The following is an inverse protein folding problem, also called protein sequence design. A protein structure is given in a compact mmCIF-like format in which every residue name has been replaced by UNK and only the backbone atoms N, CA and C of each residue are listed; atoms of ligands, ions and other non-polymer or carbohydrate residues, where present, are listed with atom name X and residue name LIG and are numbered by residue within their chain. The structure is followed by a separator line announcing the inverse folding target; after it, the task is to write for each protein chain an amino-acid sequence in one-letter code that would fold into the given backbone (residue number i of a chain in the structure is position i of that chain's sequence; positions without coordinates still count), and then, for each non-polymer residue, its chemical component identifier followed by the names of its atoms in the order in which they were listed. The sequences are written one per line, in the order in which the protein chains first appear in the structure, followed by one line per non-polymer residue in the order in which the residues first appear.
data_IF_253903345441
#
_entry.id   IF_253903345441
#
_cell.length_a   1.000
_cell.length_b   1.000
_cell.length_c   1.000
_cell.angle_alpha   90.00
_cell.angle_beta   90.00
_cell.angle_gamma   90.00
#
_symmetry.space_group_name_H-M   'P 1'
#
loop_
_entity.id
_entity.type
_entity.pdbx_description
1 polymer ?
#
# COMPACT_ATOMS: atom_id res chain seq x y z
N UNK A 1 -17.45 29.41 -29.57
CA UNK A 1 -17.59 29.03 -27.96
C UNK A 1 -18.40 28.07 -27.47
N UNK A 2 -17.58 26.56 -27.56
CA UNK A 2 -18.29 25.45 -27.44
C UNK A 2 -17.82 25.12 -25.24
N UNK A 3 -19.04 24.96 -25.19
CA UNK A 3 -19.26 24.52 -23.50
C UNK A 3 -19.30 23.55 -23.58
N UNK A 4 -17.75 22.77 -23.15
CA UNK A 4 -17.73 21.51 -22.36
C UNK A 4 -18.40 21.41 -20.96
N UNK A 5 -19.62 20.70 -21.09
CA UNK A 5 -20.65 20.51 -19.90
C UNK A 5 -19.89 19.33 -19.62
N UNK A 6 -19.07 18.96 -18.36
CA UNK A 6 -18.49 17.94 -17.50
C UNK A 6 -19.42 16.83 -17.59
N UNK A 7 -19.42 15.69 -18.27
CA UNK A 7 -20.47 14.64 -18.29
C UNK A 7 -20.05 13.99 -16.42
N UNK A 8 -21.11 14.18 -15.68
CA UNK A 8 -21.40 13.59 -14.30
C UNK A 8 -21.46 12.00 -14.19
N UNK A 9 -19.96 11.45 -13.81
CA UNK A 9 -19.68 10.74 -13.83
C UNK A 9 -20.94 9.91 -12.83
N UNK A 10 -21.74 9.12 -12.47
CA UNK A 10 -22.79 8.48 -11.62
C UNK A 10 -21.88 7.84 -11.00
N UNK A 11 -22.00 9.11 -9.63
CA UNK A 11 -21.53 8.44 -8.51
C UNK A 11 -22.42 7.35 -7.71
N UNK A 12 -21.75 6.00 -7.56
CA UNK A 12 -22.20 5.06 -7.13
C UNK A 12 -22.65 5.39 -5.46
N UNK A 13 -24.15 6.73 -5.46
CA UNK A 13 -24.62 6.74 -4.16
C UNK A 13 -24.84 5.43 -3.68
N UNK A 14 -24.50 4.32 -3.12
CA UNK A 14 -24.69 3.15 -1.86
C UNK A 14 -25.93 3.52 -0.90
N UNK A 15 -26.93 3.21 -1.07
CA UNK A 15 -27.97 3.42 -0.14
C UNK A 15 -27.53 3.19 1.18
N UNK A 16 -27.51 3.84 2.51
CA UNK A 16 -27.35 3.45 3.72
C UNK A 16 -28.30 1.88 4.23
N UNK A 17 -28.73 1.69 3.63
CA UNK A 17 -29.55 0.53 3.77
C UNK A 17 -28.72 -0.66 3.25
N UNK A 18 -27.99 -0.36 1.59
CA UNK A 18 -26.90 -1.24 1.45
C UNK A 18 -25.82 -1.79 2.20
N UNK A 19 -24.93 -0.40 2.70
CA UNK A 19 -24.07 -0.15 3.31
C UNK A 19 -24.56 -1.30 4.92
N UNK A 20 -25.71 -1.22 5.36
CA UNK A 20 -25.70 -1.51 6.84
C UNK A 20 -25.99 -3.79 5.95
N UNK A 21 -26.58 -3.43 5.11
CA UNK A 21 -26.64 -4.99 4.92
C UNK A 21 -25.64 -5.67 4.41
N UNK A 22 -24.51 -5.25 3.92
CA UNK A 22 -23.17 -5.57 3.33
C UNK A 22 -22.60 -5.90 4.89
N UNK A 23 -22.48 -4.78 6.13
CA UNK A 23 -21.55 -5.26 6.95
C UNK A 23 -22.63 -6.12 8.23
N UNK A 24 -23.57 -6.19 8.04
CA UNK A 24 -24.35 -7.68 8.37
C UNK A 24 -24.85 -6.81 9.74
N UNK A 25 -24.47 -8.43 11.01
CA UNK A 25 -24.75 -7.98 12.22
C UNK A 25 -23.15 -6.83 12.40
N UNK A 26 -22.58 -6.86 12.29
CA UNK A 26 -21.34 -6.13 12.58
C UNK A 26 -22.03 -4.17 12.31
N UNK A 27 -22.63 -4.40 11.36
CA UNK A 27 -23.19 -2.79 11.11
C UNK A 27 -23.57 -1.65 12.07
N UNK A 28 -23.62 -1.62 13.16
CA UNK A 28 -23.84 -0.83 14.13
C UNK A 28 -22.68 -1.03 14.79
N UNK A 29 -22.12 -1.65 14.89
CA UNK A 29 -20.12 -1.71 15.53
C UNK A 29 -19.63 -0.58 15.00
N UNK A 30 -19.19 -0.54 13.62
CA UNK A 30 -19.01 0.28 12.49
C UNK A 30 -18.66 1.63 12.23
N UNK A 31 -20.24 1.67 12.06
CA UNK A 31 -21.37 2.85 11.48
C UNK A 31 -21.50 4.33 12.76
N UNK A 32 -21.94 2.98 13.79
CA UNK A 32 -21.98 3.66 15.27
C UNK A 32 -20.98 4.28 15.93
N UNK A 33 -20.28 3.89 15.46
CA UNK A 33 -18.73 4.01 16.01
C UNK A 33 -17.99 5.51 16.40
N UNK A 34 -17.70 5.84 17.55
CA UNK A 34 -17.50 7.34 18.10
C UNK A 34 -15.76 7.06 18.50
N UNK A 35 -14.63 8.00 17.47
CA UNK A 35 -13.52 8.14 18.24
C UNK A 35 -13.21 8.73 19.35
N UNK A 36 -12.89 8.28 20.28
CA UNK A 36 -12.24 8.89 21.56
C UNK A 36 -11.02 9.42 21.96
N UNK A 37 -10.29 8.37 21.04
CA UNK A 37 -8.49 8.55 21.06
C UNK A 37 -8.30 9.93 20.31
N UNK A 38 -8.19 10.27 18.87
CA UNK A 38 -7.75 11.12 17.92
C UNK A 38 -8.91 11.62 17.17
N UNK A 39 -9.56 12.94 17.77
CA UNK A 39 -9.96 13.79 17.02
C UNK A 39 -10.16 13.78 15.86
N UNK A 40 -11.18 13.80 15.09
CA UNK A 40 -10.82 13.41 13.45
C UNK A 40 -10.67 15.16 12.68
N UNK A 41 -10.88 16.40 13.67
CA UNK A 41 -10.01 17.51 12.95
C UNK A 41 -9.00 17.65 13.00
N UNK A 42 -7.78 16.67 13.82
CA UNK A 42 -6.59 16.34 13.50
C UNK A 42 -6.24 15.25 12.66
N UNK A 43 -6.95 15.08 11.90
CA UNK A 43 -6.98 14.22 10.93
C UNK A 43 -6.82 14.76 9.38
N UNK A 44 -6.23 14.45 8.70
CA UNK A 44 -5.89 14.60 6.93
C UNK A 44 -7.06 13.26 6.40
N UNK A 45 -8.10 13.85 6.16
CA UNK A 45 -9.13 12.66 5.61
C UNK A 45 -9.17 12.79 4.31
N UNK A 46 -9.27 11.77 3.43
CA UNK A 46 -8.98 11.78 2.07
C UNK A 46 -9.96 12.98 1.55
N UNK A 47 -10.02 13.49 0.38
CA UNK A 47 -10.71 14.35 -0.12
C UNK A 47 -10.68 14.22 -1.70
N UNK A 48 -11.56 14.50 -2.64
CA UNK A 48 -10.98 15.18 -3.93
C UNK A 48 -10.22 16.17 -4.59
N UNK A 49 -9.47 16.98 -3.33
CA UNK A 49 -8.36 17.56 -3.34
C UNK A 49 -7.54 17.21 -2.92
N UNK A 50 -7.42 15.95 -2.19
CA UNK A 50 -6.12 15.67 -1.52
C UNK A 50 -4.42 15.20 -1.85
N UNK A 51 -4.64 15.55 -3.12
CA UNK A 51 -3.29 15.72 -3.75
C UNK A 51 -2.94 16.93 -3.62
N UNK A 52 -3.98 18.15 -3.81
CA UNK A 52 -3.57 19.48 -3.68
C UNK A 52 -3.45 19.94 -2.29
N UNK A 53 -3.92 19.25 -1.23
CA UNK A 53 -3.35 19.47 -0.15
C UNK A 53 -2.16 19.10 0.90
N UNK A 54 -2.21 17.46 0.06
CA UNK A 54 -0.99 16.93 0.88
C UNK A 54 0.55 16.99 -0.02
N UNK A 55 0.16 16.76 -1.35
CA UNK A 55 1.52 16.31 -2.01
C UNK A 55 2.13 17.47 -2.80
N UNK A 56 1.07 18.86 -3.29
CA UNK A 56 1.78 19.99 -3.49
C UNK A 56 2.74 20.53 -2.64
N UNK A 57 2.19 20.27 -1.21
CA UNK A 57 2.99 21.14 -0.18
C UNK A 57 4.61 20.32 -0.04
N UNK A 58 5.16 19.19 -0.56
CA UNK A 58 6.08 18.32 -0.48
C UNK A 58 7.14 18.34 -1.47
N UNK A 59 8.33 18.00 -1.50
CA UNK A 59 9.57 18.34 -2.11
C UNK A 59 9.52 17.44 -3.67
N UNK A 60 7.81 16.69 -3.90
CA UNK A 60 7.68 16.26 -5.31
C UNK A 60 7.74 17.01 -6.49
N UNK A 61 8.71 16.58 -7.82
CA UNK A 61 8.90 17.32 -9.06
C UNK A 61 7.17 16.91 -9.63
N UNK A 62 6.88 17.94 -10.59
CA UNK A 62 5.49 18.17 -11.41
C UNK A 62 5.57 16.65 -11.73
N UNK A 63 6.19 16.28 -12.66
CA UNK A 63 6.07 14.61 -12.99
C UNK A 63 5.83 13.58 -12.17
N UNK A 64 6.40 13.84 -10.53
CA UNK A 64 5.88 12.71 -9.87
C UNK A 64 4.44 13.21 -9.25
N UNK A 65 4.06 13.95 -9.17
CA UNK A 65 2.53 14.76 -8.87
C UNK A 65 1.60 14.02 -9.92
N UNK A 66 2.17 14.44 -11.13
CA UNK A 66 1.13 13.78 -12.01
C UNK A 66 1.11 12.18 -12.23
N UNK A 67 2.17 11.66 -12.45
CA UNK A 67 2.07 10.12 -11.35
C UNK A 67 1.08 9.81 -10.36
N UNK A 68 1.59 10.40 -9.19
CA UNK A 68 0.35 10.54 -8.21
C UNK A 68 -1.08 10.84 -8.93
N UNK A 69 -1.21 11.61 -9.41
CA UNK A 69 -2.13 12.23 -10.22
C UNK A 69 -3.11 11.12 -10.82
N UNK A 70 -2.63 10.40 -12.03
CA UNK A 70 -2.77 9.67 -12.19
C UNK A 70 -3.40 8.23 -11.71
N UNK A 71 -2.70 7.66 -10.86
CA UNK A 71 -3.15 6.64 -9.98
C UNK A 71 -4.52 6.95 -8.78
N UNK A 72 -4.63 8.52 -8.63
CA UNK A 72 -5.71 9.04 -8.09
C UNK A 72 -7.01 9.51 -8.71
N UNK A 73 -6.75 9.68 -9.47
CA UNK A 73 -8.00 10.13 -10.71
C UNK A 73 -8.23 8.42 -11.85
N UNK A 74 -7.56 7.42 -11.32
CA UNK A 74 -8.37 6.65 -12.53
C UNK A 74 -9.09 5.47 -11.42
N UNK A 75 -10.24 4.86 -11.95
CA UNK A 75 -10.96 4.17 -11.62
C UNK A 75 -12.02 4.41 -11.14
N UNK A 76 -12.47 3.51 -10.08
CA UNK A 76 -13.83 3.85 -9.52
C UNK A 76 -13.80 4.73 -8.08
N UNK A 77 -12.81 5.23 -7.63
CA UNK A 77 -12.71 5.77 -7.00
C UNK A 77 -11.98 7.18 -6.78
N UNK A 78 -11.86 6.94 -8.16
CA UNK A 78 -11.16 8.79 -9.22
C UNK A 78 -11.69 9.98 -8.04
N UNK A 79 -10.83 10.53 -7.84
CA UNK A 79 -11.44 12.12 -7.65
C UNK A 79 -11.94 11.57 -6.02
N UNK A 80 -12.06 10.59 -5.59
CA UNK A 80 -12.58 10.20 -3.99
C UNK A 80 -10.71 10.51 -2.65
N UNK A 81 -9.99 10.84 -3.21
CA UNK A 81 -8.79 10.79 -2.54
C UNK A 81 -8.44 9.57 -1.79
N UNK A 82 -9.41 8.25 -2.22
CA UNK A 82 -9.20 7.15 -1.95
C UNK A 82 -8.47 6.47 -3.11
N UNK A 83 -7.66 5.00 -2.91
CA UNK A 83 -7.12 4.51 -3.79
C UNK A 83 -7.47 3.11 -3.57
N UNK A 84 -7.84 2.24 -4.85
CA UNK A 84 -7.87 0.85 -4.75
C UNK A 84 -6.54 0.14 -5.63
N UNK A 85 -5.38 -0.54 -4.96
CA UNK A 85 -4.92 -1.09 -5.77
C UNK A 85 -5.00 -2.26 -5.70
N UNK A 86 -4.62 -3.18 -6.69
CA UNK A 86 -4.57 -4.75 -6.80
C UNK A 86 -3.40 -4.78 -6.79
N UNK A 87 -2.49 -6.01 -6.04
CA UNK A 87 -1.04 -6.20 -5.87
C UNK A 87 -1.28 -7.80 -6.08
N UNK A 88 -0.60 -8.25 -6.79
CA UNK A 88 -0.23 -9.65 -7.16
C UNK A 88 1.35 -10.48 -7.53
N UNK A 89 1.99 -10.66 -6.36
CA UNK A 89 3.15 -11.25 -6.66
C UNK A 89 3.31 -12.80 -6.15
N UNK A 90 2.30 -13.22 -6.50
CA UNK A 90 2.46 -14.57 -6.28
C UNK A 90 3.26 -15.20 -7.07
N UNK A 91 3.84 -16.67 -7.01
CA UNK A 91 4.67 -16.89 -7.87
C UNK A 91 5.95 -16.83 -7.58
N UNK A 92 6.42 -15.40 -6.89
CA UNK A 92 7.66 -15.15 -5.97
C UNK A 92 7.35 -14.84 -4.93
N UNK A 93 6.81 -14.24 -4.18
CA UNK A 93 6.58 -13.78 -2.15
C UNK A 93 6.46 -14.80 -1.99
N UNK A 94 5.23 -15.47 -2.75
CA UNK A 94 4.51 -16.60 -2.10
C UNK A 94 3.89 -18.00 -3.47
N UNK A 95 3.84 -19.25 -2.95
CA UNK A 95 3.52 -20.29 -4.05
C UNK A 95 2.56 -19.40 -4.93
N UNK A 96 2.94 -19.82 -6.10
CA UNK A 96 2.25 -18.93 -7.49
C UNK A 96 1.21 -20.56 -7.54
N UNK A 97 1.45 -21.88 -7.18
CA UNK A 97 0.68 -22.78 -7.36
C UNK A 97 -0.38 -23.28 -6.44
N UNK A 98 0.53 -22.78 -5.08
CA UNK A 98 -0.86 -23.08 -4.02
C UNK A 98 -2.46 -21.31 -4.02
N UNK A 99 -1.22 -20.46 -4.60
CA UNK A 99 -2.08 -19.06 -5.12
C UNK A 99 -3.15 -19.22 -6.27
N UNK A 100 -2.62 -19.51 -7.37
CA UNK A 100 -3.60 -19.77 -8.36
C UNK A 100 -4.33 -21.06 -8.61
N UNK A 101 -3.97 -22.30 -7.89
CA UNK A 101 -4.79 -23.66 -8.31
C UNK A 101 -6.04 -23.37 -8.34
N UNK A 102 -6.41 -22.82 -6.99
CA UNK A 102 -8.33 -22.60 -6.95
C UNK A 102 -8.72 -21.91 -7.94
N UNK A 103 -8.18 -20.89 -8.57
CA UNK A 103 -8.51 -20.59 -10.19
C UNK A 103 -7.45 -20.39 -10.72
N UNK A 104 -7.37 -21.33 -11.31
CA UNK A 104 -5.97 -21.24 -12.43
C UNK A 104 -6.18 -20.46 -14.02
N UNK A 105 -7.04 -19.17 -14.14
CA UNK A 105 -7.31 -18.66 -14.77
C UNK A 105 -5.94 -17.66 -14.80
N UNK A 106 -5.64 -17.48 -13.36
CA UNK A 106 -4.55 -16.56 -12.89
C UNK A 106 -3.13 -16.51 -13.00
N UNK A 107 -2.85 -18.13 -13.28
CA UNK A 107 -1.58 -18.23 -14.15
C UNK A 107 -1.30 -17.69 -15.43
N UNK A 108 -2.07 -16.88 -16.06
CA UNK A 108 -1.82 -15.65 -17.29
C UNK A 108 -2.09 -14.82 -16.39
N UNK A 109 -1.21 -14.26 -16.81
CA UNK A 109 -0.40 -12.73 -16.19
C UNK A 109 -1.64 -11.54 -16.95
N UNK A 110 -1.85 -11.76 -18.20
CA UNK A 110 -3.40 -10.99 -18.59
C UNK A 110 -4.38 -11.16 -18.07
N UNK A 111 -4.83 -12.20 -17.38
CA UNK A 111 -6.31 -12.57 -16.35
C UNK A 111 -6.09 -11.61 -15.09
N UNK A 112 -5.04 -11.55 -14.49
CA UNK A 112 -4.83 -10.08 -13.05
C UNK A 112 -5.10 -8.94 -13.78
N UNK A 113 -4.01 -8.06 -14.82
CA UNK A 113 -4.55 -7.32 -15.15
C UNK A 113 -6.24 -7.15 -15.84
N UNK A 114 -6.56 -7.60 -16.40
CA UNK A 114 -8.13 -7.61 -16.69
C UNK A 114 -9.18 -7.92 -15.46
N UNK A 115 -8.74 -8.12 -14.06
CA UNK A 115 -9.15 -8.04 -13.07
C UNK A 115 -9.05 -6.93 -12.65
N UNK A 116 -8.16 -6.30 -12.82
CA UNK A 116 -7.89 -5.15 -12.20
C UNK A 116 -8.45 -3.83 -12.61
N UNK A 117 -8.82 -3.99 -13.97
CA UNK A 117 -9.59 -2.91 -14.80
C UNK A 117 -10.74 -3.04 -14.78
N UNK A 118 -11.70 -4.46 -14.42
CA UNK A 118 -13.12 -4.92 -14.63
C UNK A 118 -13.60 -4.47 -12.84
N UNK A 119 -12.32 -4.93 -11.99
CA UNK A 119 -12.91 -4.33 -10.44
C UNK A 119 -12.58 -2.46 -10.51
N UNK A 120 -12.58 -2.54 -11.17
CA UNK A 120 -12.19 -0.22 -11.32
C UNK A 120 -10.67 -0.42 -10.24
N UNK A 121 -9.80 -0.81 -10.77
CA UNK A 121 -8.61 -0.44 -9.50
C UNK A 121 -8.31 1.24 -10.18
N UNK A 122 -7.20 1.29 -9.39
CA UNK A 122 -7.05 2.78 -9.33
C UNK A 122 -5.31 2.54 -10.12
N UNK A 123 -5.15 1.46 -9.54
CA UNK A 123 -3.63 0.82 -10.36
C UNK A 123 -3.32 -0.69 -9.95
N UNK A 124 -2.64 -1.76 -10.70
CA UNK A 124 -2.63 -2.81 -10.63
C UNK A 124 -0.86 -2.48 -10.17
N UNK A 125 -0.41 -3.45 -9.64
CA UNK A 125 0.82 -3.93 -8.50
C UNK A 125 1.44 -5.37 -9.10
N UNK A 126 2.34 -5.45 -9.57
CA UNK A 126 2.93 -6.69 -10.01
C UNK A 126 4.40 -7.10 -10.20
N UNK A 127 4.90 -7.69 -10.57
CA UNK A 127 6.13 -8.07 -11.19
C UNK A 127 6.94 -7.40 -12.08
N UNK A 128 8.32 -7.84 -12.59
CA UNK A 128 8.46 -7.30 -13.95
C UNK A 128 8.07 -8.13 -15.28
N UNK A 129 8.04 -9.42 -14.64
CA UNK A 129 7.44 -10.40 -15.48
C UNK A 129 6.14 -9.99 -15.90
N UNK A 130 5.52 -10.10 -15.27
CA UNK A 130 4.05 -10.13 -14.92
C UNK A 130 3.36 -9.00 -16.38
N UNK A 131 3.70 -7.56 -15.31
CA UNK A 131 3.68 -6.59 -16.09
C UNK A 131 4.09 -6.53 -17.54
N UNK A 132 5.50 -6.88 -17.87
CA UNK A 132 6.16 -6.85 -19.08
C UNK A 132 5.71 -7.24 -20.02
N UNK A 133 5.34 -8.66 -19.36
CA UNK A 133 4.48 -9.20 -20.92
C UNK A 133 2.92 -9.11 -21.69
N UNK A 134 2.69 -7.80 -20.74
CA UNK A 134 1.52 -7.34 -20.85
C UNK A 134 1.12 -5.40 -21.54
N UNK A 135 2.52 -5.21 -20.69
CA UNK A 135 2.38 -3.79 -20.96
C UNK A 135 1.99 -2.94 -22.56
N UNK A 136 2.69 -3.37 -22.91
CA UNK A 136 2.08 -3.03 -24.65
C UNK A 136 0.60 -3.04 -24.90
N UNK A 137 -0.32 -4.05 -23.72
CA UNK A 137 -1.51 -3.82 -24.14
C UNK A 137 -2.45 -3.20 -23.49
N UNK A 138 -2.06 -2.88 -22.15
CA UNK A 138 -2.56 -2.36 -20.98
C UNK A 138 -1.64 -1.07 -20.39
N UNK A 139 -0.60 -0.83 -19.96
CA UNK A 139 -0.16 0.24 -19.82
C UNK A 139 -0.53 1.72 -19.97
N UNK A 140 -1.58 2.01 -21.39
CA UNK A 140 -2.35 3.18 -21.40
C UNK A 140 -4.03 3.07 -20.92
N UNK A 141 -4.03 1.96 -20.02
CA UNK A 141 -5.73 1.53 -19.52
C UNK A 141 -5.70 1.73 -18.26
N UNK A 142 -4.50 1.16 -17.89
CA UNK A 142 -4.45 1.27 -16.25
C UNK A 142 -3.19 1.91 -15.44
N UNK A 143 -3.25 2.11 -14.81
CA UNK A 143 -1.70 2.69 -14.01
C UNK A 143 -1.10 1.45 -13.46
N UNK A 144 0.26 1.48 -13.88
CA UNK A 144 1.04 0.13 -13.68
C UNK A 144 2.08 0.39 -12.20
N UNK A 145 2.35 -0.24 -11.55
CA UNK A 145 2.83 -0.34 -10.49
C UNK A 145 4.10 -1.71 -10.31
N UNK A 146 5.43 -1.18 -10.98
CA UNK A 146 5.93 -2.44 -11.02
C UNK A 146 6.98 -2.77 -9.58
N UNK A 147 6.90 -3.62 -8.76
CA UNK A 147 7.25 -3.91 -7.64
C UNK A 147 8.73 -4.36 -8.40
N UNK A 148 9.44 -3.61 -7.50
CA UNK A 148 11.15 -3.67 -8.02
C UNK A 148 12.28 -4.67 -7.49
N UNK A 149 11.59 -5.35 -6.13
CA UNK A 149 12.64 -6.09 -5.08
C UNK A 149 11.47 -7.14 -4.87
N UNK A 150 11.87 -8.24 -4.49
CA UNK A 150 10.82 -9.79 -4.10
C UNK A 150 11.72 -10.20 -2.88
N UNK A 151 11.49 -10.66 -2.08
CA UNK A 151 11.58 -12.54 -1.02
C UNK A 151 11.53 -13.51 -2.24
N UNK A 152 12.83 -14.12 -2.33
CA UNK A 152 13.13 -15.15 -3.12
C UNK A 152 12.90 -16.49 -2.34
N UNK A 153 12.18 -17.33 -2.58
CA UNK A 153 11.05 -17.89 -2.15
C UNK A 153 11.30 -19.09 -1.58
N UNK A 154 12.35 -19.63 -2.41
CA UNK A 154 13.06 -20.96 -2.52
C UNK A 154 13.70 -20.58 -1.30
N UNK A 155 14.76 -19.64 -1.03
CA UNK A 155 15.71 -19.54 -0.06
C UNK A 155 15.36 -20.32 1.14
N UNK A 156 15.53 -21.44 1.65
CA UNK A 156 14.96 -21.99 2.95
C UNK A 156 16.20 -22.35 3.69
N UNK A 157 16.49 -21.87 4.90
CA UNK A 157 15.06 -21.04 5.92
C UNK A 157 15.32 -19.82 5.49
N UNK A 158 13.63 -19.34 5.10
CA UNK A 158 13.37 -17.72 4.73
C UNK A 158 14.50 -16.83 5.86
N UNK A 159 14.88 -16.02 5.25
CA UNK A 159 15.98 -14.78 5.90
C UNK A 159 15.36 -13.75 5.88
N UNK A 160 13.72 -13.67 5.04
CA UNK A 160 13.24 -12.38 5.22
C UNK A 160 13.96 -11.24 3.97
N UNK A 161 14.79 -11.67 3.31
CA UNK A 161 15.37 -10.54 2.35
C UNK A 161 14.72 -10.01 1.13
N UNK A 162 15.01 -9.26 0.68
CA UNK A 162 14.40 -8.46 -0.19
C UNK A 162 15.62 -8.44 -1.20
N UNK A 163 15.51 -8.39 -2.08
CA UNK A 163 16.46 -8.13 -3.52
C UNK A 163 15.95 -8.02 -4.48
N UNK A 164 16.39 -6.72 -4.95
CA UNK A 164 16.40 -6.21 -6.30
C UNK A 164 16.19 -7.15 -7.67
N UNK A 165 15.01 -7.66 -8.40
CA UNK A 165 15.28 -7.87 -9.27
C UNK A 165 14.88 -7.08 -10.76
N UNK A 166 15.09 -6.02 -10.54
CA UNK A 166 15.11 -5.26 -11.75
C UNK A 166 15.82 -3.83 -11.60
N UNK A 167 15.89 -2.63 -12.90
CA UNK A 167 15.97 -1.87 -12.54
C UNK A 167 14.79 -0.55 -12.83
N UNK A 168 15.17 0.97 -12.20
CA UNK A 168 14.01 1.57 -12.04
C UNK A 168 13.90 1.78 -13.52
N UNK A 169 15.24 2.17 -14.33
CA UNK A 169 14.83 2.70 -15.60
C UNK A 169 14.20 1.26 -16.42
N UNK A 170 14.03 0.46 -16.52
CA UNK A 170 13.78 -0.90 -16.77
C UNK A 170 11.83 -0.61 -16.98
N UNK A 171 11.64 -0.30 -15.51
CA UNK A 171 10.08 -0.11 -14.77
C UNK A 171 9.72 0.86 -15.82
N UNK A 172 10.65 2.24 -15.38
CA UNK A 172 10.29 3.30 -16.53
C UNK A 172 10.09 2.99 -18.23
N UNK A 173 10.59 2.55 -18.75
CA UNK A 173 10.78 2.23 -20.35
C UNK A 173 9.54 1.42 -20.41
N UNK A 174 8.95 0.40 -19.50
CA UNK A 174 7.85 -0.18 -19.70
C UNK A 174 6.25 0.57 -19.53
N UNK A 175 6.28 1.56 -19.30
CA UNK A 175 5.27 2.78 -19.48
C UNK A 175 4.64 2.42 -18.11
N UNK A 176 5.70 2.03 -16.36
CA UNK A 176 5.36 2.11 -14.92
C UNK A 176 4.94 3.68 -14.69
N UNK A 177 3.53 3.74 -14.21
CA UNK A 177 2.77 5.35 -13.47
C UNK A 177 3.76 5.26 -11.65
N UNK A 178 4.30 4.08 -11.32
CA UNK A 178 4.54 3.88 -10.47
C UNK A 178 5.86 3.01 -9.54
N UNK A 179 7.14 2.69 -9.08
CA UNK A 179 7.49 1.93 -8.82
C UNK A 179 7.56 1.57 -7.12
N UNK A 180 7.21 0.08 -6.89
CA UNK A 180 6.77 -0.34 -5.69
C UNK A 180 7.64 -1.39 -4.95
N UNK A 181 8.19 -1.05 -3.64
CA UNK A 181 9.51 -1.93 -3.34
C UNK A 181 8.59 -2.72 -1.46
N UNK A 182 9.59 -3.55 -1.25
CA UNK A 182 9.00 -4.45 0.08
C UNK A 182 10.68 -3.57 0.86
N UNK A 183 10.12 -3.46 2.17
CA UNK A 183 11.02 -3.25 3.31
C UNK A 183 10.78 -4.17 4.55
N UNK A 184 11.39 -4.94 4.62
CA UNK A 184 11.11 -6.12 5.93
C UNK A 184 11.83 -4.96 7.30
N UNK A 185 11.37 -4.56 7.82
CA UNK A 185 12.28 -3.45 8.89
C UNK A 185 12.44 -4.51 10.19
N UNK A 186 13.93 -4.51 10.16
CA UNK A 186 13.72 -5.26 11.74
C UNK A 186 14.52 -6.72 11.37
N UNK A 187 14.61 -7.04 10.01
CA UNK A 187 15.16 -8.38 9.58
C UNK A 187 17.14 -8.35 9.27
N UNK A 188 17.10 -9.21 9.61
CA UNK A 188 18.69 -8.97 9.15
C UNK A 188 19.41 -8.53 8.04
N UNK A 189 19.18 -8.35 7.19
CA UNK A 189 19.20 -7.67 6.00
C UNK A 189 18.00 -6.29 5.88
N UNK A 190 17.69 -5.81 6.72
CA UNK A 190 16.70 -4.23 7.13
C UNK A 190 17.65 -2.99 6.33
N UNK A 191 19.18 -3.51 7.12
CA UNK A 191 19.82 -1.91 6.45
C UNK A 191 20.15 -2.09 5.11
N UNK A 192 20.65 -2.88 4.62
CA UNK A 192 20.88 -3.06 3.10
C UNK A 192 19.71 -2.77 2.49
N UNK A 193 18.91 -3.46 2.70
CA UNK A 193 16.83 -3.16 2.20
C UNK A 193 16.97 -1.39 2.37
N UNK A 194 17.10 -0.97 3.42
CA UNK A 194 16.70 0.22 3.40
C UNK A 194 17.13 1.26 2.27
N UNK A 195 18.85 1.26 2.73
CA UNK A 195 19.53 1.70 1.11
C UNK A 195 19.70 1.43 -0.01
N UNK A 196 18.96 0.47 -0.63
CA UNK A 196 18.76 0.18 -2.12
C UNK A 196 17.27 0.80 -2.57
N UNK A 197 16.48 0.57 -1.31
CA UNK A 197 14.97 1.08 -1.67
C UNK A 197 15.15 2.50 -1.48
N UNK A 198 15.91 2.71 -0.71
CA UNK A 198 16.26 4.90 -0.78
C UNK A 198 16.44 5.32 -2.28
N UNK A 199 17.73 4.35 -2.53
CA UNK A 199 18.55 5.11 -3.76
C UNK A 199 17.39 4.61 -5.05
N UNK A 200 16.66 3.70 -4.52
CA UNK A 200 15.41 3.17 -6.14
C UNK A 200 14.25 4.28 -6.00
N UNK A 201 13.91 4.86 -4.71
CA UNK A 201 13.05 6.16 -4.82
C UNK A 201 13.68 7.56 -5.16
N UNK A 202 14.60 7.42 -4.67
CA UNK A 202 15.28 8.86 -5.57
C UNK A 202 15.21 8.89 -6.83
N UNK A 203 15.88 7.69 -7.75
CA UNK A 203 16.03 8.15 -9.14
C UNK A 203 14.33 7.58 -9.61
N UNK A 204 13.57 6.87 -8.76
CA UNK A 204 12.19 6.93 -9.31
C UNK A 204 11.35 8.49 -9.23
N UNK A 205 11.70 9.27 -8.52
CA UNK A 205 11.52 10.68 -8.51
C UNK A 205 12.00 11.36 -9.25
N UNK A 206 13.29 11.31 -9.94
CA UNK A 206 14.29 11.86 -10.94
C UNK A 206 13.10 11.64 -12.10
N UNK A 207 12.50 10.20 -12.42
CA UNK A 207 12.26 9.87 -13.61
C UNK A 207 10.73 10.46 -13.69
N UNK A 208 10.52 10.67 -12.46
CA UNK A 208 8.32 11.51 -12.57
C UNK A 208 7.78 9.94 -12.02
N UNK A 209 8.05 9.10 -11.32
CA UNK A 209 7.35 8.12 -11.34
C UNK A 209 7.24 8.13 -9.56
N UNK A 210 5.94 7.65 -9.27
CA UNK A 210 5.53 7.98 -7.57
C UNK A 210 6.40 6.31 -7.09
N UNK A 211 5.78 6.34 -5.89
CA UNK A 211 6.91 5.53 -4.94
C UNK A 211 6.27 4.87 -3.81
N UNK A 212 5.78 3.45 -3.80
CA UNK A 212 4.52 2.53 -3.55
C UNK A 212 5.92 2.34 -2.32
N UNK A 213 5.51 2.26 -0.88
CA UNK A 213 6.33 1.20 0.30
C UNK A 213 5.44 0.14 0.35
N UNK A 214 6.08 -1.04 0.95
CA UNK A 214 5.18 -2.33 1.42
C UNK A 214 6.17 -2.29 2.83
N UNK A 215 5.54 -1.50 3.77
CA UNK A 215 6.49 -1.47 4.70
C UNK A 215 6.10 -2.71 5.57
N UNK A 216 6.47 -3.37 6.42
CA UNK A 216 6.71 -4.89 6.99
C UNK A 216 7.65 -5.11 8.53
N UNK A 217 7.02 -5.60 8.77
CA UNK A 217 8.04 -6.01 9.98
C UNK A 217 8.49 -7.51 10.09
N UNK A 218 9.88 -7.54 10.43
CA UNK A 218 10.31 -9.05 10.05
C UNK A 218 11.48 -9.30 11.68
N UNK A 219 10.97 -9.64 12.23
CA UNK A 219 12.32 -10.05 13.17
C UNK A 219 11.39 -11.05 14.37
N UNK A 220 12.78 -12.22 14.22
CA UNK A 220 12.52 -13.43 14.94
C UNK A 220 11.91 -13.05 16.51
N UNK A 221 12.68 -12.25 17.11
CA UNK A 221 12.71 -11.76 18.07
C UNK A 221 10.87 -11.31 18.69
N UNK A 222 10.36 -10.85 17.86
CA UNK A 222 8.94 -10.26 17.76
C UNK A 222 7.48 -11.15 17.83
N UNK A 223 7.87 -12.25 17.51
CA UNK A 223 7.05 -13.16 18.52
C UNK A 223 7.56 -13.81 19.59
N UNK A 224 6.92 -13.91 20.79
CA UNK A 224 6.88 -13.77 22.27
C UNK A 224 5.92 -14.30 22.89
N UNK A 225 5.80 -15.50 23.94
CA UNK A 225 4.81 -16.10 24.61
C UNK A 225 3.66 -16.72 23.32
N UNK A 226 3.89 -16.92 22.34
CA UNK A 226 2.55 -17.57 21.58
C UNK A 226 2.09 -16.08 20.83
N UNK A 227 2.37 -14.79 21.03
CA UNK A 227 1.88 -13.77 20.61
C UNK A 227 2.81 -13.18 19.46
N UNK A 228 2.17 -12.44 18.30
CA UNK A 228 3.39 -12.05 16.86
C UNK A 228 2.67 -10.37 17.63
N UNK A 229 3.88 -9.80 17.72
CA UNK A 229 3.84 -8.18 17.77
C UNK A 229 4.08 -7.48 16.51
N UNK A 230 4.37 -8.39 15.02
CA UNK A 230 4.94 -7.49 13.99
C UNK A 230 3.77 -6.59 13.49
N UNK A 231 2.29 -6.66 14.31
CA UNK A 231 1.06 -5.72 13.79
C UNK A 231 1.24 -4.58 15.21
N UNK A 232 2.14 -4.42 16.00
CA UNK A 232 2.09 -3.61 17.35
C UNK A 232 1.45 -2.09 16.90
N UNK A 233 1.07 -1.61 17.59
CA UNK A 233 0.69 0.18 16.79
C UNK A 233 2.34 0.98 17.30
N UNK A 234 2.68 1.03 17.91
CA UNK A 234 4.30 1.65 18.27
C UNK A 234 5.43 1.23 16.74
N UNK A 235 5.20 -0.09 17.14
CA UNK A 235 6.27 -0.71 15.93
C UNK A 235 6.10 -0.41 14.81
N UNK A 236 4.41 -0.88 13.83
CA UNK A 236 3.62 -0.28 12.90
C UNK A 236 4.01 1.39 12.38
N UNK A 237 3.78 2.40 13.92
CA UNK A 237 3.89 3.43 13.48
C UNK A 237 5.38 3.88 13.05
N UNK A 238 6.56 3.22 13.82
CA UNK A 238 7.90 3.16 13.56
C UNK A 238 8.18 2.68 11.96
N UNK A 239 8.23 1.82 12.13
CA UNK A 239 7.82 1.48 10.62
C UNK A 239 7.64 2.36 9.24
N UNK A 240 6.13 2.96 9.40
CA UNK A 240 5.64 4.09 9.27
C UNK A 240 6.78 5.19 8.99
N UNK A 241 7.00 5.16 9.86
CA UNK A 241 7.93 6.84 10.04
C UNK A 241 9.30 6.58 9.15
N UNK A 242 9.62 5.42 9.33
CA UNK A 242 10.76 5.17 8.23
C UNK A 242 10.48 5.15 6.68
N UNK A 243 9.56 5.09 6.24
CA UNK A 243 9.10 4.31 5.20
C UNK A 243 8.75 6.07 4.32
N UNK A 244 8.28 6.88 5.43
CA UNK A 244 8.31 8.56 4.90
C UNK A 244 9.72 9.23 5.23
N UNK A 245 10.38 8.82 5.81
CA UNK A 245 12.08 9.34 5.78
C UNK A 245 12.61 8.64 4.78
N UNK A 246 12.18 7.44 3.75
CA UNK A 246 12.91 7.34 2.75
C UNK A 246 12.06 7.66 1.56
N UNK A 247 11.20 8.57 1.89
CA UNK A 247 10.28 9.52 0.34
C UNK A 247 9.64 8.37 -0.10
N UNK A 248 8.88 7.49 0.38
CA UNK A 248 7.64 6.93 -0.19
C UNK A 248 6.06 8.17 -0.20
N UNK A 249 5.86 7.61 -1.54
CA UNK A 249 4.56 8.48 -1.93
C UNK A 249 2.95 7.71 -0.75
N UNK A 250 3.29 6.62 -0.89
CA UNK A 250 1.99 5.34 -0.49
C UNK A 250 2.69 4.70 0.53
N UNK A 251 1.92 4.44 1.44
CA UNK A 251 3.00 3.30 2.19
C UNK A 251 1.50 2.37 2.43
N UNK A 252 1.70 1.28 2.14
CA UNK A 252 0.88 -0.22 2.50
C UNK A 252 0.90 -0.78 3.88
N UNK A 253 0.46 -0.90 4.82
CA UNK A 253 0.62 -1.22 5.75
C UNK A 253 0.07 -2.50 6.75
N UNK A 254 0.05 -3.07 7.29
CA UNK A 254 -1.39 -4.06 7.98
C UNK A 254 -1.76 -3.10 9.02
N UNK A 255 -2.78 -3.23 8.97
CA UNK A 255 -3.57 -2.67 10.26
C UNK A 255 -2.81 -3.34 11.62
N UNK A 256 -2.66 -1.98 12.53
CA UNK A 256 -2.37 -2.13 13.84
C UNK A 256 -3.07 -3.13 14.99
N UNK A 257 -2.44 -3.40 15.73
CA UNK A 257 -3.34 -4.48 16.96
C UNK A 257 -2.60 -3.56 18.19
N UNK A 258 -3.50 -3.29 19.22
CA UNK A 258 -2.93 -2.85 20.42
C UNK A 258 -2.84 -3.87 21.51
N UNK A 259 -1.34 -4.32 21.43
CA UNK A 259 -0.63 -5.26 22.00
C UNK A 259 0.13 -5.33 22.89
N UNK A 260 0.55 -3.80 23.24
CA UNK A 260 2.04 -3.88 23.71
C UNK A 260 3.50 -3.47 23.04
N UNK A 261 3.18 -3.93 22.25
CA UNK A 261 4.56 -3.55 21.60
C UNK A 261 6.15 -3.56 21.90
N UNK A 262 6.53 -2.81 22.18
CA UNK A 262 8.19 -2.30 22.64
C UNK A 262 7.51 -2.96 24.23
N UNK A 263 6.76 -1.54 25.10
CA UNK A 263 6.81 -2.74 26.10
C UNK A 263 6.50 -3.99 26.47
N UNK A 264 5.82 -4.74 25.64
CA UNK A 264 5.56 -6.74 25.85
C UNK A 264 6.97 -7.07 25.38
N UNK A 265 7.18 -6.67 24.13
CA UNK A 265 9.12 -7.61 23.83
C UNK A 265 10.19 -6.80 25.15
N UNK A 266 9.78 -5.96 25.85
CA UNK A 266 10.74 -5.27 26.89
C UNK A 266 12.07 -5.05 25.33
N UNK A 267 11.91 -4.19 24.46
CA UNK A 267 12.85 -3.74 22.98
C UNK A 267 12.29 -2.31 23.23
N UNK A 268 13.49 -1.34 23.03
CA UNK A 268 13.20 -0.18 23.31
C UNK A 268 12.04 0.92 23.96
N UNK A 269 11.75 1.62 23.93
CA UNK A 269 10.84 2.52 24.56
C UNK A 269 9.62 2.86 23.70
N UNK A 270 8.65 2.44 24.43
CA UNK A 270 7.30 3.53 24.09
C UNK A 270 6.70 4.33 25.23
N UNK A 271 5.95 5.55 24.86
CA UNK A 271 5.00 6.24 26.05
C UNK A 271 4.04 5.17 26.52
N UNK A 272 3.66 5.13 27.69
CA UNK A 272 2.03 4.47 28.14
C UNK A 272 1.31 5.17 27.70
N UNK A 273 1.09 6.46 27.24
CA UNK A 273 -0.29 6.35 26.51
C UNK A 273 -0.59 6.30 24.95
N UNK A 274 0.48 5.60 24.12
CA UNK A 274 0.20 5.14 23.44
C UNK A 274 -1.13 3.77 23.20
N UNK A 275 -0.98 3.34 24.14
CA UNK A 275 -1.33 1.73 24.62
C UNK A 275 -2.91 2.21 25.54
N UNK A 276 -2.51 3.17 26.65
CA UNK A 276 -3.61 3.33 27.10
C UNK A 276 -4.79 4.69 27.02
N UNK A 277 -4.23 5.50 25.88
CA UNK A 277 -5.06 6.30 25.64
C UNK A 277 -4.98 6.87 24.16
N UNK A 278 -4.39 6.60 23.18
CA UNK A 278 -4.18 7.27 21.91
C UNK A 278 -4.39 5.23 21.15
N UNK A 279 -4.63 4.61 21.64
CA UNK A 279 -5.07 2.83 20.86
C UNK A 279 -6.21 2.06 21.68
N UNK A 280 -6.76 1.82 20.39
CA UNK A 280 -7.65 0.84 21.30
C UNK A 280 -8.05 -0.42 20.88
N UNK A 281 -8.84 -1.24 20.32
CA UNK A 281 -9.20 -2.45 19.94
C UNK A 281 -10.04 -2.38 18.75
N UNK A 282 -10.53 -1.17 18.75
CA UNK A 282 -11.74 -1.16 17.30
C UNK A 282 -10.85 -0.54 16.26
N UNK A 283 -11.14 -1.04 14.94
CA UNK A 283 -10.56 -1.22 13.90
C UNK A 283 -10.29 0.07 13.30
N UNK A 284 -11.60 0.98 13.55
CA UNK A 284 -11.80 2.54 13.14
C UNK A 284 -9.98 3.22 13.62
N UNK A 285 -10.17 3.16 14.84
CA UNK A 285 -8.98 4.05 15.62
C UNK A 285 -7.74 3.49 15.54
N UNK A 286 -7.25 2.44 15.05
CA UNK A 286 -6.38 1.77 14.67
C UNK A 286 -5.69 2.29 13.34
N UNK A 287 -6.75 2.44 12.31
CA UNK A 287 -6.38 3.46 11.25
C UNK A 287 -6.07 4.93 11.65
N UNK A 288 -6.37 5.43 12.69
CA UNK A 288 -5.99 6.96 12.69
C UNK A 288 -4.74 7.06 13.56
#
# INVERSE_FOLDING_TARGET
MLTFAPKLKKRFNMSANKIHELLGEKAEYYLGHTSKTIDKSSLHIPSPSHLDEVWTSSNRNVRTLGSIGAIMNHGRLSGSGYVSILPVDQGIEHSGGASFAPNPIYFDPENIVKLAIEGGCNAVASTYGVLGSVARKYAHKIPFIVKVNHNEFLTYPNKFDQIMFGTIKDAWNMGATAVGATIYYGSDESARQIVEVAKAFEYAHELGMATILWCYLRNSAFKKDGIDYHTAADLTGQANHLGVTIQADIIKQKLPSNNGGYTALNFGKTHKAVYEKLTTDHPIDLCR
#
